data_IF_762816338033
#
_entry.id   IF_762816338033
#
_cell.length_a   1.000
_cell.length_b   1.000
_cell.length_c   1.000
_cell.angle_alpha   90.00
_cell.angle_beta   90.00
_cell.angle_gamma   90.00
#
_symmetry.space_group_name_H-M   'P 1'
#
loop_
_entity.id
_entity.type
_entity.pdbx_description
1 polymer ?
#
# COMPACT_ATOMS: atom_id res chain seq x y z
N UNK A 1 -35.68 -38.50 1.35
CA UNK A 1 -35.62 -36.93 1.20
C UNK A 1 -34.42 -37.10 1.93
N UNK A 2 -33.15 -36.23 1.16
CA UNK A 2 -31.55 -36.08 1.51
C UNK A 2 -31.93 -34.36 2.23
N UNK A 3 -31.87 -34.41 3.59
CA UNK A 3 -31.80 -33.10 4.45
C UNK A 3 -30.91 -32.19 3.78
N UNK A 4 -31.42 -31.04 3.19
CA UNK A 4 -31.01 -29.91 2.88
C UNK A 4 -30.09 -28.55 4.10
N UNK A 5 -30.51 -29.36 5.51
CA UNK A 5 -30.42 -28.18 6.59
C UNK A 5 -28.83 -27.49 6.51
N UNK A 6 -27.68 -27.83 6.10
CA UNK A 6 -26.33 -27.58 6.43
C UNK A 6 -25.69 -26.27 5.29
N UNK A 7 -26.72 -25.84 4.60
CA UNK A 7 -26.63 -24.89 3.62
C UNK A 7 -26.28 -23.18 4.41
N UNK A 8 -26.04 -23.47 5.48
CA UNK A 8 -26.20 -21.89 6.41
C UNK A 8 -25.48 -20.98 5.25
N UNK A 9 -25.59 -19.66 5.05
CA UNK A 9 -25.25 -18.94 4.03
C UNK A 9 -24.02 -18.43 4.92
N UNK A 10 -22.63 -18.82 4.93
CA UNK A 10 -21.40 -18.52 5.92
C UNK A 10 -21.47 -17.34 4.87
N UNK A 11 -21.88 -15.63 5.40
CA UNK A 11 -21.26 -14.63 5.22
C UNK A 11 -19.98 -14.93 5.15
N UNK A 12 -19.48 -14.83 3.95
CA UNK A 12 -17.99 -14.84 3.73
C UNK A 12 -17.48 -12.99 4.04
N UNK A 13 -17.02 -13.26 5.78
CA UNK A 13 -15.85 -12.06 5.83
C UNK A 13 -15.23 -11.48 5.13
N UNK A 14 -15.67 -10.29 3.98
CA UNK A 14 -14.51 -9.35 2.96
C UNK A 14 -13.31 -9.45 3.95
N UNK A 15 -13.02 -9.92 5.25
CA UNK A 15 -11.72 -9.69 5.20
C UNK A 15 -11.13 -11.65 5.29
N UNK A 16 -12.04 -12.44 5.08
CA UNK A 16 -11.47 -13.83 4.55
C UNK A 16 -11.44 -13.42 3.17
N UNK A 17 -12.10 -12.56 2.31
CA UNK A 17 -11.72 -12.33 0.62
C UNK A 17 -10.62 -11.50 0.15
N UNK A 18 -9.96 -11.23 1.42
CA UNK A 18 -8.82 -10.27 1.30
C UNK A 18 -7.31 -10.85 0.46
N UNK A 19 -7.58 -12.37 1.12
CA UNK A 19 -6.75 -13.33 0.67
C UNK A 19 -7.03 -14.11 -0.90
N UNK A 20 -8.14 -13.89 -1.40
CA UNK A 20 -8.90 -13.85 -2.69
C UNK A 20 -8.71 -12.84 -3.34
N UNK A 21 -9.08 -11.62 -2.86
CA UNK A 21 -9.65 -10.63 -4.07
C UNK A 21 -8.44 -9.75 -4.03
N UNK A 22 -7.37 -9.81 -3.22
CA UNK A 22 -5.81 -9.05 -3.42
C UNK A 22 -6.11 -7.63 -3.10
N UNK A 23 -7.09 -7.30 -2.12
CA UNK A 23 -7.50 -5.56 -1.52
C UNK A 23 -6.00 -5.25 -1.38
N UNK A 24 -4.34 -4.68 -2.78
CA UNK A 24 -4.07 -4.58 -2.39
C UNK A 24 -4.00 -3.02 -2.16
N UNK A 25 -2.80 -2.39 -1.09
CA UNK A 25 -2.95 -1.38 -0.21
C UNK A 25 -1.36 -0.74 -0.84
N UNK A 26 -1.29 0.68 -0.62
CA UNK A 26 0.31 1.30 -0.96
C UNK A 26 0.06 1.39 0.31
N UNK A 27 1.87 0.71 0.86
CA UNK A 27 2.89 0.90 1.74
C UNK A 27 3.24 1.83 1.72
N UNK A 28 3.62 2.83 2.20
CA UNK A 28 4.25 4.03 2.29
C UNK A 28 5.67 3.73 3.14
N UNK A 29 6.51 4.24 2.52
CA UNK A 29 8.26 3.68 2.81
C UNK A 29 9.14 4.62 3.33
N UNK A 30 8.56 5.69 2.53
CA UNK A 30 9.45 7.13 2.39
C UNK A 30 10.09 7.88 3.88
N UNK A 31 10.87 8.27 4.31
CA UNK A 31 11.15 9.37 5.31
C UNK A 31 10.41 10.31 5.25
N UNK A 32 10.50 11.16 6.24
CA UNK A 32 9.76 12.36 6.42
C UNK A 32 10.64 13.66 5.28
N UNK A 33 10.38 15.05 5.18
CA UNK A 33 10.93 15.48 4.13
C UNK A 33 11.85 15.77 5.11
N UNK A 34 13.23 16.09 4.57
CA UNK A 34 14.66 17.02 4.80
C UNK A 34 14.56 17.95 4.35
N UNK A 35 15.71 18.84 4.40
CA UNK A 35 16.10 20.06 4.02
C UNK A 35 17.86 19.52 3.83
N UNK A 36 18.07 20.23 2.55
CA UNK A 36 19.36 20.27 1.98
C UNK A 36 20.43 21.07 2.28
N UNK A 37 21.92 21.19 1.80
CA UNK A 37 22.90 21.97 2.79
C UNK A 37 22.37 23.30 2.01
N UNK A 38 21.59 23.55 1.07
CA UNK A 38 21.03 24.85 0.50
C UNK A 38 19.57 25.58 1.08
N UNK A 39 18.91 24.40 2.17
CA UNK A 39 18.14 24.90 2.66
C UNK A 39 16.72 24.57 2.01
N UNK A 40 16.44 24.15 0.58
CA UNK A 40 15.62 23.44 0.17
C UNK A 40 15.05 21.80 0.91
N UNK A 41 13.67 22.21 0.78
CA UNK A 41 12.66 20.84 0.88
C UNK A 41 12.94 20.13 -0.09
N UNK A 42 13.51 18.66 0.87
CA UNK A 42 13.54 17.50 0.14
C UNK A 42 12.75 16.46 0.07
N UNK A 43 11.56 16.33 -0.53
CA UNK A 43 10.51 15.39 -0.78
C UNK A 43 10.33 13.74 -1.50
N UNK A 44 10.41 12.96 -0.09
CA UNK A 44 10.69 11.73 -0.92
C UNK A 44 9.60 10.88 -0.82
N UNK A 45 8.76 9.97 -2.05
CA UNK A 45 7.74 9.50 -2.12
C UNK A 45 8.19 8.12 -2.45
N UNK A 46 7.66 7.60 -1.67
CA UNK A 46 8.44 5.81 -2.20
C UNK A 46 6.92 4.81 -1.53
N UNK A 47 6.86 4.11 -2.47
CA UNK A 47 5.77 3.11 -1.69
C UNK A 47 5.62 2.00 -2.48
N UNK A 48 5.35 1.02 -2.05
CA UNK A 48 5.34 -0.43 -2.76
C UNK A 48 3.64 -1.32 -2.56
N UNK A 49 2.99 -1.47 -3.69
CA UNK A 49 1.77 -2.31 -3.46
C UNK A 49 1.76 -3.47 -2.91
N UNK A 50 1.16 -3.81 -2.01
CA UNK A 50 0.93 -4.84 -1.46
C UNK A 50 -0.47 -5.64 -1.96
N UNK A 51 0.00 -6.99 -3.15
CA UNK A 51 -1.08 -7.27 -4.14
C UNK A 51 -1.79 -8.08 -3.44
N UNK A 52 -1.00 -8.69 -2.52
CA UNK A 52 -1.52 -9.91 -2.02
C UNK A 52 -1.93 -9.67 -0.14
N UNK A 53 -1.63 -8.49 0.73
CA UNK A 53 -2.18 -8.18 1.33
C UNK A 53 -1.41 -8.88 3.03
N UNK A 54 -0.21 -9.23 2.46
CA UNK A 54 0.43 -9.68 3.52
C UNK A 54 1.43 -8.95 4.59
N UNK A 55 1.70 -7.48 4.49
CA UNK A 55 2.29 -7.13 5.05
C UNK A 55 3.83 -7.17 4.38
N UNK A 56 4.30 -7.46 3.54
CA UNK A 56 5.65 -8.04 3.22
C UNK A 56 6.12 -7.52 1.90
N UNK A 57 6.77 -6.97 1.48
CA UNK A 57 7.56 -6.76 0.11
C UNK A 57 7.79 -7.76 -0.79
N UNK A 58 7.45 -8.74 -1.54
CA UNK A 58 7.48 -9.68 -2.55
C UNK A 58 8.24 -9.08 -3.59
N UNK A 59 8.75 -9.91 -4.69
CA UNK A 59 9.67 -9.50 -6.00
C UNK A 59 8.70 -9.09 -6.96
N UNK A 60 7.16 -9.96 -6.79
CA UNK A 60 6.32 -9.28 -7.91
C UNK A 60 5.62 -8.30 -7.62
N UNK A 61 5.53 -7.38 -6.46
CA UNK A 61 5.11 -6.28 -6.50
C UNK A 61 5.31 -4.75 -6.84
N UNK A 62 4.35 -4.34 -6.91
CA UNK A 62 5.04 -2.86 -7.72
C UNK A 62 5.28 -1.76 -6.95
N UNK A 63 5.91 -0.85 -7.02
CA UNK A 63 6.97 0.04 -6.72
C UNK A 63 6.53 1.51 -7.73
N UNK A 64 6.84 2.79 -6.36
CA UNK A 64 6.99 3.86 -6.86
C UNK A 64 7.88 4.60 -5.91
N UNK A 65 8.78 5.52 -7.03
CA UNK A 65 9.80 6.10 -6.11
C UNK A 65 9.95 7.42 -6.71
N UNK A 66 9.80 8.27 -5.79
CA UNK A 66 10.06 9.80 -6.28
C UNK A 66 11.10 10.68 -5.48
N UNK A 67 11.61 11.48 -5.66
CA UNK A 67 12.54 12.35 -5.28
C UNK A 67 12.02 13.75 -5.93
N UNK A 68 11.34 14.61 -4.81
CA UNK A 68 11.59 16.31 -5.29
C UNK A 68 12.01 17.08 -4.58
N UNK A 69 12.90 18.49 -4.79
CA UNK A 69 13.15 19.37 -4.38
C UNK A 69 12.24 20.63 -4.50
N UNK A 70 11.78 20.98 -3.51
CA UNK A 70 11.17 22.81 -3.18
C UNK A 70 12.29 23.26 -2.38
N UNK A 71 12.70 24.47 -3.28
CA UNK A 71 13.82 25.80 -2.71
C UNK A 71 13.16 27.13 -2.14
N UNK A 72 11.93 26.78 -2.57
CA UNK A 72 11.33 28.14 -2.56
C UNK A 72 11.32 29.03 -3.30
N UNK A 73 10.93 29.35 -4.01
CA UNK A 73 10.93 30.49 -4.96
C UNK A 73 10.83 31.40 -3.97
N UNK A 74 11.66 32.45 -3.98
CA UNK A 74 11.64 33.76 -3.19
C UNK A 74 11.45 34.52 -4.82
N UNK A 75 10.13 34.54 -4.42
CA UNK A 75 9.93 35.83 -5.89
C UNK A 75 9.98 37.19 -4.79
#
# INVERSE_FOLDING_TARGET
MKNLTNLKNKEIKIQAMSNIYGCGQWVTTSPPDTKDANGCTVHTTDSWYDANGNGKRGSDESMTMCVSVDCGNNG
#
